data_IF_745265622760
#
_entry.id   IF_745265622760
#
_cell.length_a   1.000
_cell.length_b   1.000
_cell.length_c   1.000
_cell.angle_alpha   90.00
_cell.angle_beta   90.00
_cell.angle_gamma   90.00
#
_symmetry.space_group_name_H-M   'P 1'
#
loop_
_entity.id
_entity.type
_entity.pdbx_description
1 polymer ?
#
# COMPACT_ATOMS: atom_id res chain seq x y z
N UNK A 1 -8.31 13.69 -10.97
CA UNK A 1 -9.51 14.46 -11.21
C UNK A 1 -10.62 14.25 -9.82
N UNK A 2 -10.72 12.97 -9.88
CA UNK A 2 -11.59 12.34 -8.84
C UNK A 2 -11.49 12.80 -7.37
N UNK A 3 -10.26 13.45 -6.73
CA UNK A 3 -9.63 14.10 -5.61
C UNK A 3 -9.99 15.02 -5.30
N UNK A 4 -10.08 15.85 -5.96
CA UNK A 4 -10.87 17.45 -6.64
C UNK A 4 -12.76 17.45 -6.10
N UNK A 5 -13.10 16.37 -6.52
CA UNK A 5 -14.60 16.70 -5.77
C UNK A 5 -15.17 15.76 -4.45
N UNK A 6 -14.36 15.49 -4.06
CA UNK A 6 -14.22 14.40 -2.88
C UNK A 6 -14.70 15.59 -1.86
N UNK A 7 -16.24 15.43 -1.12
CA UNK A 7 -16.46 16.29 0.24
C UNK A 7 -15.88 15.60 1.49
N UNK A 8 -15.10 14.81 1.29
CA UNK A 8 -14.72 13.95 2.93
C UNK A 8 -13.22 14.34 2.63
N UNK A 9 -12.54 14.80 3.41
CA UNK A 9 -11.18 15.34 3.70
C UNK A 9 -9.97 13.80 3.67
N UNK A 10 -10.55 12.95 4.38
CA UNK A 10 -9.31 11.54 4.11
C UNK A 10 -9.59 10.70 2.56
N UNK A 11 -11.41 11.13 2.22
CA UNK A 11 -11.62 10.73 0.67
C UNK A 11 -11.08 11.21 -0.08
N UNK A 12 -10.84 12.81 -0.13
CA UNK A 12 -9.68 13.57 -1.37
C UNK A 12 -8.06 13.01 -1.08
N UNK A 13 -8.18 12.71 0.37
CA UNK A 13 -6.27 11.92 0.41
C UNK A 13 -5.89 10.73 -0.36
N UNK A 14 -6.89 10.31 -0.06
CA UNK A 14 -7.19 8.61 -0.87
C UNK A 14 -7.31 8.52 -2.20
N UNK A 15 -7.91 9.52 -2.70
CA UNK A 15 -8.29 9.76 -4.18
C UNK A 15 -6.79 10.04 -4.67
N UNK A 16 -6.54 11.30 -4.08
CA UNK A 16 -4.80 11.57 -4.57
C UNK A 16 -3.74 10.89 -4.11
N UNK A 17 -3.74 9.93 -2.87
CA UNK A 17 -2.79 8.67 -3.33
C UNK A 17 -2.66 7.89 -4.34
N UNK A 18 -3.94 7.60 -5.39
CA UNK A 18 -4.34 6.48 -6.00
C UNK A 18 -3.38 7.64 -7.62
N UNK A 19 -3.72 8.86 -7.45
CA UNK A 19 -3.27 9.68 -8.13
C UNK A 19 -1.26 9.50 -8.40
N UNK A 20 -0.96 9.36 -6.85
CA UNK A 20 0.45 9.25 -6.91
C UNK A 20 0.93 7.63 -7.18
N UNK A 21 0.54 7.29 -7.07
CA UNK A 21 0.82 5.50 -7.09
C UNK A 21 0.43 5.67 -8.65
N UNK A 22 -0.31 6.34 -9.39
CA UNK A 22 -0.38 5.78 -10.88
C UNK A 22 1.20 6.24 -11.27
N UNK A 23 1.10 7.44 -10.63
CA UNK A 23 2.43 8.35 -11.03
C UNK A 23 3.66 7.42 -11.09
N UNK A 24 4.01 6.89 -9.93
CA UNK A 24 4.79 6.01 -9.68
C UNK A 24 5.00 4.69 -10.86
N UNK A 25 3.67 4.06 -11.18
CA UNK A 25 3.58 2.91 -12.12
C UNK A 25 3.97 3.55 -13.41
N UNK A 26 3.86 4.66 -13.92
CA UNK A 26 4.22 5.23 -15.36
C UNK A 26 6.00 5.43 -14.76
N UNK A 27 6.30 5.79 -14.15
CA UNK A 27 7.53 5.75 -13.54
C UNK A 27 8.61 4.69 -13.96
N UNK A 28 7.74 3.49 -13.21
CA UNK A 28 8.90 1.92 -13.51
C UNK A 28 8.36 1.75 -14.94
N UNK A 29 6.94 1.93 -15.50
CA UNK A 29 6.65 1.70 -17.09
C UNK A 29 7.41 2.26 -17.91
N UNK A 30 8.38 3.39 -17.84
CA UNK A 30 9.07 4.17 -19.09
C UNK A 30 10.02 2.93 -18.87
N UNK A 31 10.86 2.22 -17.61
CA UNK A 31 11.61 1.78 -17.90
C UNK A 31 13.28 2.18 -17.90
N UNK A 32 13.44 3.10 -17.90
CA UNK A 32 14.87 3.67 -17.65
C UNK A 32 15.54 3.71 -16.23
N UNK A 33 16.73 3.02 -16.11
CA UNK A 33 17.25 3.82 -14.87
C UNK A 33 16.82 4.92 -13.78
N UNK A 34 16.91 6.25 -14.83
CA UNK A 34 16.69 7.15 -14.10
C UNK A 34 15.07 7.37 -13.71
N UNK A 35 14.05 6.40 -14.39
CA UNK A 35 13.00 6.57 -14.08
C UNK A 35 12.78 6.08 -12.60
N UNK A 36 13.23 4.70 -12.44
CA UNK A 36 13.48 3.89 -11.25
C UNK A 36 14.26 4.81 -10.25
N UNK A 37 14.93 5.57 -10.17
CA UNK A 37 15.50 6.45 -9.16
C UNK A 37 14.28 7.19 -9.10
N UNK A 38 13.82 8.34 -9.89
CA UNK A 38 12.50 8.89 -9.51
C UNK A 38 11.36 8.19 -8.83
N UNK A 39 10.74 6.98 -9.52
CA UNK A 39 10.68 6.28 -8.81
C UNK A 39 10.08 6.15 -7.75
N UNK A 40 11.39 5.38 -7.22
CA UNK A 40 12.09 5.35 -5.71
C UNK A 40 11.45 6.44 -4.90
N UNK A 41 12.66 7.43 -5.47
CA UNK A 41 12.41 8.61 -4.63
C UNK A 41 11.39 9.32 -4.20
N UNK A 42 10.15 9.51 -5.21
CA UNK A 42 9.04 9.64 -5.24
C UNK A 42 8.02 8.93 -4.26
N UNK A 43 8.39 7.64 -4.01
CA UNK A 43 7.76 6.48 -2.73
C UNK A 43 8.60 6.56 -1.70
N UNK A 44 9.50 7.31 -1.14
CA UNK A 44 10.03 7.75 -0.25
C UNK A 44 9.45 8.80 0.09
N UNK A 45 9.45 10.08 -1.18
CA UNK A 45 8.68 11.33 -0.75
C UNK A 45 7.06 11.68 -0.23
N UNK A 46 6.53 10.49 -1.46
CA UNK A 46 4.72 10.56 -1.53
C UNK A 46 4.74 9.78 0.53
N UNK A 47 5.62 8.31 0.70
CA UNK A 47 5.09 7.58 1.94
C UNK A 47 5.30 9.27 3.11
N UNK A 48 6.15 10.02 3.27
CA UNK A 48 6.83 11.06 4.20
C UNK A 48 5.84 12.39 4.24
N UNK A 49 4.88 12.83 2.83
CA UNK A 49 4.00 14.08 2.94
C UNK A 49 3.08 13.19 3.61
N UNK A 50 2.18 12.06 2.72
CA UNK A 50 1.14 11.40 2.82
C UNK A 50 0.32 11.13 4.54
N UNK A 51 1.70 10.65 5.36
CA UNK A 51 1.60 10.02 6.55
C UNK A 51 1.30 10.99 7.50
N UNK A 52 1.67 12.44 7.30
CA UNK A 52 1.88 13.88 7.51
C UNK A 52 0.38 14.42 7.09
N UNK A 53 -0.24 14.55 6.52
CA UNK A 53 -1.72 15.41 5.80
C UNK A 53 -2.11 14.08 6.27
N UNK A 54 -2.39 12.55 5.94
CA UNK A 54 -3.87 11.80 7.08
C UNK A 54 -3.90 11.86 8.42
N UNK A 55 -2.28 12.05 9.35
CA UNK A 55 -2.51 12.27 10.42
C UNK A 55 -2.90 13.66 10.82
N UNK A 56 -2.96 15.01 9.90
CA UNK A 56 -3.58 15.94 10.18
C UNK A 56 -4.83 15.88 9.84
N UNK A 57 -5.59 15.18 9.11
CA UNK A 57 -6.52 14.74 8.78
C UNK A 57 -7.13 13.68 9.91
N UNK A 58 -6.58 13.20 10.47
CA UNK A 58 -7.04 12.21 11.71
C UNK A 58 -7.33 13.14 12.75
N UNK A 59 -6.45 14.00 13.22
CA UNK A 59 -6.19 15.04 13.91
C UNK A 59 -7.99 16.03 14.04
N UNK A 60 -7.92 16.74 12.61
CA UNK A 60 -9.00 17.38 12.45
C UNK A 60 -10.37 16.60 12.59
N UNK A 61 -10.37 15.29 11.85
CA UNK A 61 -11.65 14.56 12.21
C UNK A 61 -11.78 14.03 13.65
N UNK A 62 -10.71 13.96 14.42
CA UNK A 62 -11.08 13.80 16.16
C UNK A 62 -11.23 14.74 16.88
N UNK A 63 -11.18 16.11 16.22
CA UNK A 63 -11.20 17.54 17.25
C UNK A 63 -12.52 17.92 16.93
N UNK A 64 -12.83 17.86 15.75
CA UNK A 64 -14.42 18.52 14.75
C UNK A 64 -15.23 17.57 15.00
N UNK A 65 -15.28 16.25 14.86
CA UNK A 65 -16.21 14.62 15.04
C UNK A 65 -16.80 15.01 14.10
N UNK A 66 -16.38 15.44 12.84
CA UNK A 66 -16.79 15.46 11.42
C UNK A 66 -15.25 15.30 9.96
N UNK A 67 -15.92 14.67 9.10
CA UNK A 67 -14.40 14.53 7.84
C UNK A 67 -15.43 15.74 6.57
N UNK A 68 -16.27 16.11 7.02
CA UNK A 68 -17.21 16.37 5.27
C UNK A 68 -16.53 17.90 5.61
N UNK A 69 -15.51 18.24 4.38
CA UNK A 69 -15.23 19.60 4.05
C UNK A 69 -16.11 20.59 3.82
N UNK A 70 -17.00 20.39 3.76
CA UNK A 70 -18.85 21.55 3.26
C UNK A 70 -18.78 22.28 4.68
N UNK A 71 -18.56 21.52 6.15
CA UNK A 71 -18.87 21.78 7.32
C UNK A 71 -17.38 22.42 8.54
N UNK A 72 -16.22 21.77 8.06
CA UNK A 72 -14.97 21.94 8.62
C UNK A 72 -14.46 23.08 8.19
N UNK A 73 -15.14 24.25 7.61
CA UNK A 73 -14.43 25.47 6.87
C UNK A 73 -13.64 26.60 8.39
N UNK A 74 -12.44 27.51 8.08
CA UNK A 74 -12.02 28.17 9.11
C UNK A 74 -11.70 27.58 9.78
N UNK A 75 -10.97 26.85 10.08
CA UNK A 75 -10.28 25.80 10.94
C UNK A 75 -8.84 26.80 11.49
N UNK A 76 -8.37 27.92 10.72
CA UNK A 76 -7.46 28.63 11.23
C UNK A 76 -7.32 29.00 12.48
N UNK A 77 -8.34 29.78 12.77
CA UNK A 77 -8.47 30.13 14.10
C UNK A 77 -8.29 29.35 15.44
N UNK A 78 -9.12 28.07 14.68
CA UNK A 78 -8.84 26.91 16.56
C UNK A 78 -7.97 26.36 16.75
N UNK A 79 -7.16 25.97 15.36
CA UNK A 79 -5.85 25.26 14.66
C UNK A 79 -4.79 25.51 13.96
N UNK A 80 -4.42 26.39 14.68
CA UNK A 80 -3.13 27.30 13.47
C UNK A 80 -1.84 26.46 13.54
N UNK A 81 -1.75 25.33 14.70
CA UNK A 81 -0.38 25.20 14.68
C UNK A 81 -0.50 23.76 13.62
N UNK A 82 -1.98 23.31 13.46
CA UNK A 82 -2.53 21.68 12.94
C UNK A 82 -2.81 21.86 11.34
N UNK A 83 -3.27 23.29 11.13
CA UNK A 83 -3.13 24.27 9.53
C UNK A 83 -1.80 24.29 9.67
N UNK A 84 -0.55 24.91 9.72
CA UNK A 84 0.70 25.20 9.53
C UNK A 84 1.34 23.60 9.17
N UNK A 85 0.86 22.79 9.41
CA UNK A 85 1.72 21.26 9.11
C UNK A 85 0.74 21.23 8.28
N UNK A 86 -0.41 21.12 8.26
CA UNK A 86 -1.07 20.64 7.15
C UNK A 86 -0.62 20.96 5.78
N UNK A 87 -0.74 22.60 6.03
CA UNK A 87 0.07 23.28 4.89
C UNK A 87 1.26 23.06 4.40
N UNK A 88 1.78 22.96 4.96
CA UNK A 88 3.25 22.66 4.99
C UNK A 88 3.47 21.19 4.10
N UNK A 89 2.88 20.36 4.62
CA UNK A 89 2.79 18.51 4.19
C UNK A 89 1.51 18.51 2.47
N UNK A 90 0.67 19.33 2.56
CA UNK A 90 -0.16 19.35 0.92
C UNK A 90 0.64 20.83 0.12
N UNK A 91 1.81 21.34 0.48
CA UNK A 91 2.97 21.75 -0.65
C UNK A 91 3.35 20.75 -0.54
N UNK A 92 4.15 20.04 -0.26
CA UNK A 92 5.05 19.03 -0.65
C UNK A 92 4.07 18.16 -1.67
N UNK A 93 3.08 17.60 -1.28
CA UNK A 93 2.50 17.44 -2.09
C UNK A 93 1.60 17.78 -3.06
N UNK A 94 2.02 19.16 -3.46
CA UNK A 94 1.25 19.93 -4.24
C UNK A 94 2.79 20.29 -5.53
N UNK A 95 3.86 19.88 -4.77
CA UNK A 95 5.23 20.27 -5.58
C UNK A 95 5.75 21.72 -5.55
N UNK A 96 5.26 22.59 -4.28
CA UNK A 96 6.30 23.68 -4.42
C UNK A 96 7.91 23.50 -4.09
N UNK A 97 8.43 24.64 -4.90
CA UNK A 97 9.89 24.51 -4.44
C UNK A 97 10.16 24.43 -2.80
N UNK A 98 11.20 24.18 -2.78
CA UNK A 98 11.95 23.70 -1.54
C UNK A 98 11.37 22.41 -0.57
N UNK A 99 10.38 21.84 -1.22
CA UNK A 99 9.71 20.50 -0.40
C UNK A 99 10.10 19.42 -1.29
N UNK A 100 9.99 18.14 -0.44
CA UNK A 100 10.76 16.81 -1.20
C UNK A 100 9.82 16.33 -2.12
N UNK A 101 8.80 16.91 -1.96
CA UNK A 101 7.97 16.99 -3.58
C UNK A 101 7.98 17.27 -4.67
N UNK A 102 8.80 18.77 -4.44
CA UNK A 102 9.16 19.33 -5.74
C UNK A 102 10.01 18.18 -6.32
N UNK A 103 11.07 18.11 -5.78
CA UNK A 103 12.39 17.38 -6.40
C UNK A 103 11.74 15.81 -7.09
N UNK A 104 11.07 15.23 -6.29
CA UNK A 104 11.16 14.18 -7.16
C UNK A 104 9.40 14.09 -8.07
N UNK A 105 9.19 15.06 -8.21
CA UNK A 105 8.06 15.42 -9.16
C UNK A 105 9.01 16.40 -10.63
N UNK A 106 9.78 17.35 -10.25
CA UNK A 106 11.04 17.51 -11.51
C UNK A 106 11.57 16.29 -12.37
N UNK A 107 12.04 15.01 -11.29
CA UNK A 107 12.40 14.34 -11.92
C UNK A 107 11.17 13.23 -12.82
N UNK A 108 10.37 13.26 -11.92
CA UNK A 108 9.12 12.84 -12.81
C UNK A 108 8.66 13.50 -14.28
N UNK A 109 8.89 15.05 -14.17
CA UNK A 109 8.12 15.41 -15.54
C UNK A 109 9.63 15.40 -16.43
N UNK A 110 11.10 15.14 -15.37
CA UNK A 110 12.28 14.90 -16.57
C UNK A 110 11.97 13.61 -17.38
N UNK A 111 11.56 12.90 -17.21
CA UNK A 111 11.79 11.13 -17.06
C UNK A 111 10.58 11.33 -18.04
N UNK A 112 9.06 11.48 -18.09
CA UNK A 112 8.20 12.07 -18.83
C UNK A 112 8.29 12.65 -20.13
N UNK A 113 9.22 13.51 -19.93
CA UNK A 113 9.57 14.50 -21.44
C UNK A 113 10.65 14.01 -22.11
N UNK A 114 10.90 12.98 -21.70
CA UNK A 114 12.46 11.99 -21.83
C UNK A 114 11.82 11.28 -22.56
N UNK A 115 10.48 10.60 -22.81
CA UNK A 115 10.19 9.68 -23.20
C UNK A 115 10.38 9.38 -24.97
N UNK A 116 11.13 8.26 -25.42
CA UNK A 116 11.10 8.86 -26.73
C UNK A 116 10.26 7.06 -27.41
N UNK A 117 9.62 7.66 -28.21
CA UNK A 117 8.96 5.99 -28.97
C UNK A 117 7.81 6.51 -29.98
N UNK A 118 6.89 6.23 -30.31
CA UNK A 118 6.03 6.81 -31.33
C UNK A 118 5.40 8.10 -31.19
N UNK A 119 4.92 9.00 -32.06
CA UNK A 119 4.68 10.72 -32.11
C UNK A 119 3.58 10.60 -31.34
N UNK A 120 3.04 9.32 -30.66
CA UNK A 120 1.54 9.72 -30.01
C UNK A 120 2.05 9.42 -28.47
N UNK A 121 3.03 8.41 -28.09
CA UNK A 121 3.57 8.66 -26.96
C UNK A 121 4.55 9.93 -26.27
N UNK A 122 5.17 10.52 -27.03
CA UNK A 122 6.48 11.58 -27.19
C UNK A 122 5.01 12.89 -26.34
N UNK A 123 4.02 13.20 -27.01
CA UNK A 123 2.85 13.74 -26.52
C UNK A 123 2.25 13.43 -25.28
N UNK A 124 1.60 12.39 -25.46
CA UNK A 124 0.65 11.88 -24.33
C UNK A 124 1.54 12.02 -22.84
N UNK A 125 2.16 11.62 -22.64
CA UNK A 125 2.83 11.23 -21.48
C UNK A 125 3.35 12.30 -21.11
N UNK A 126 4.16 13.45 -21.59
CA UNK A 126 4.03 14.91 -20.70
C UNK A 126 3.36 15.70 -20.87
N UNK A 127 2.31 15.59 -21.18
CA UNK A 127 0.91 16.11 -21.35
C UNK A 127 -0.07 15.46 -20.02
N UNK A 128 -0.31 14.46 -20.17
CA UNK A 128 -0.57 13.74 -18.79
C UNK A 128 0.00 14.03 -17.18
N UNK A 129 1.43 14.08 -17.85
CA UNK A 129 1.96 14.07 -16.75
C UNK A 129 1.99 15.68 -15.98
N UNK A 130 1.68 17.04 -16.90
CA UNK A 130 1.44 17.98 -16.55
C UNK A 130 0.00 18.32 -16.18
N UNK A 131 -1.41 17.21 -16.71
CA UNK A 131 -1.91 17.22 -15.91
C UNK A 131 -2.61 16.87 -14.73
N UNK A 132 -1.94 15.69 -14.50
CA UNK A 132 -1.62 15.08 -13.34
C UNK A 132 -0.49 15.87 -12.11
N UNK A 133 -0.30 16.61 -12.47
CA UNK A 133 0.78 17.77 -11.98
C UNK A 133 -0.53 18.94 -11.58
N UNK A 134 -1.09 19.52 -12.64
CA UNK A 134 -2.38 20.69 -12.21
C UNK A 134 -3.13 20.12 -11.06
N UNK A 135 -3.54 18.38 -11.36
CA UNK A 135 -5.20 18.33 -10.18
C UNK A 135 -4.24 18.17 -9.01
N UNK A 136 -3.10 17.97 -8.81
CA UNK A 136 -2.59 17.83 -7.70
C UNK A 136 -2.27 19.21 -6.95
N UNK A 137 -2.00 20.05 -7.65
CA UNK A 137 -1.85 21.31 -7.37
C UNK A 137 -3.47 22.30 -6.38
N UNK A 138 -4.44 21.58 -7.77
CA UNK A 138 -5.56 22.35 -7.31
C UNK A 138 -6.48 20.95 -6.00
N UNK A 139 -5.70 19.95 -6.01
CA UNK A 139 -6.66 19.42 -4.76
C UNK A 139 -5.86 19.60 -3.97
N UNK A 140 -4.55 20.07 -3.35
CA UNK A 140 -3.66 20.77 -2.54
C UNK A 140 -4.07 21.71 -1.65
N UNK A 141 -4.61 22.67 -2.94
CA UNK A 141 -4.72 23.98 -2.69
C UNK A 141 -6.66 23.71 -1.99
N UNK A 142 -7.21 23.15 -2.59
CA UNK A 142 -8.49 22.53 -1.78
C UNK A 142 -8.35 22.26 -0.58
N UNK A 143 -7.47 21.31 -0.40
CA UNK A 143 -7.44 20.45 0.71
C UNK A 143 -7.11 22.07 1.60
N UNK A 144 -5.99 23.10 1.63
CA UNK A 144 -5.73 23.58 2.52
C UNK A 144 -6.65 25.09 2.74
N UNK A 145 -7.10 25.39 1.65
CA UNK A 145 -8.25 26.75 1.42
C UNK A 145 -9.66 26.17 2.25
N UNK A 146 -10.14 25.48 1.68
CA UNK A 146 -11.35 24.88 1.92
C UNK A 146 -11.72 24.49 3.41
N UNK A 147 -10.28 23.86 4.23
CA UNK A 147 -10.65 23.45 5.13
C UNK A 147 -10.38 24.63 6.79
N UNK A 148 -8.90 25.52 6.14
CA UNK A 148 -8.78 26.35 7.10
C UNK A 148 -8.83 27.71 6.79
N UNK A 149 -9.43 28.28 5.83
CA UNK A 149 -9.62 29.70 5.28
C UNK A 149 -10.72 30.04 4.65
N UNK A 150 -11.70 29.06 4.16
CA UNK A 150 -12.69 28.89 3.26
C UNK A 150 -14.37 29.01 4.19
N UNK A 151 -14.55 30.55 4.70
CA UNK A 151 -15.31 30.96 6.06
C UNK A 151 -15.34 30.41 7.24
N UNK A 152 -16.70 30.24 7.74
CA UNK A 152 -16.31 29.80 8.98
C UNK A 152 -17.19 28.18 9.33
N UNK A 153 -16.49 27.54 10.03
CA UNK A 153 -17.50 26.27 10.34
C UNK A 153 -18.80 25.99 11.32
N UNK A 154 -19.47 24.95 10.25
CA UNK A 154 -21.28 24.98 9.91
C UNK A 154 -21.61 23.58 11.01
N UNK A 155 -22.14 23.55 12.11
CA UNK A 155 -23.23 22.71 12.79
C UNK A 155 -21.90 21.57 13.02
N UNK A 156 -20.74 21.85 13.45
CA UNK A 156 -19.23 21.07 14.01
C UNK A 156 -20.21 20.29 15.02
N UNK A 157 -19.94 18.62 15.22
CA UNK A 157 -20.60 18.17 16.01
C UNK A 157 -19.56 18.08 17.69
N UNK A 158 -18.05 18.51 17.65
CA UNK A 158 -17.60 19.23 18.80
C UNK A 158 -16.84 20.45 18.48
N UNK A 159 -16.43 21.31 19.32
CA UNK A 159 -15.67 22.51 19.44
C UNK A 159 -13.99 22.28 18.87
N UNK A 160 -13.65 22.87 17.72
CA UNK A 160 -12.84 22.50 17.66
C UNK A 160 -11.50 23.40 18.29
N UNK A 161 -10.26 22.64 18.43
CA UNK A 161 -9.10 23.09 19.47
C UNK A 161 -8.27 22.65 19.34
N UNK A 162 -6.89 22.87 19.61
CA UNK A 162 -5.56 22.63 19.04
C UNK A 162 -5.22 20.72 19.96
N UNK A 163 -4.89 20.02 19.15
CA UNK A 163 -4.77 18.68 20.18
C UNK A 163 -3.89 18.59 21.03
N UNK A 164 -3.51 17.67 22.04
CA UNK A 164 -2.47 17.65 22.98
C UNK A 164 -0.89 17.19 22.25
N UNK A 165 0.04 17.83 22.71
CA UNK A 165 1.08 17.92 22.03
C UNK A 165 1.91 16.24 21.07
N UNK A 166 1.60 15.86 22.18
CA UNK A 166 1.91 13.89 21.48
C UNK A 166 1.03 13.64 20.61
N UNK A 167 0.13 14.27 20.21
CA UNK A 167 -0.89 13.91 19.00
C UNK A 167 -0.08 14.50 17.59
N UNK A 168 0.71 15.93 17.91
CA UNK A 168 1.09 16.92 16.79
C UNK A 168 2.30 15.73 16.50
N UNK A 169 3.53 15.77 17.64
CA UNK A 169 4.82 15.83 17.26
C UNK A 169 4.87 14.57 16.30
N UNK A 170 4.26 13.63 15.98
CA UNK A 170 4.43 12.45 14.63
C UNK A 170 4.25 13.39 13.32
N UNK A 171 3.15 14.07 13.37
CA UNK A 171 2.93 14.97 11.84
C UNK A 171 4.20 16.07 12.15
N UNK A 172 4.58 16.71 13.00
CA UNK A 172 5.58 17.85 13.32
C UNK A 172 6.98 16.66 12.57
N UNK A 173 7.40 15.60 13.44
CA UNK A 173 8.48 14.96 12.87
C UNK A 173 8.50 14.82 10.93
N UNK A 174 7.21 14.63 10.51
CA UNK A 174 6.74 14.42 9.21
C UNK A 174 7.34 15.35 8.08
N UNK A 175 6.77 16.09 9.14
CA UNK A 175 6.60 17.63 8.39
C UNK A 175 8.34 18.71 8.11
N UNK A 176 8.97 18.30 8.99
CA UNK A 176 10.50 18.72 8.84
C UNK A 176 11.09 17.56 8.32
N UNK A 177 10.83 16.44 8.39
CA UNK A 177 11.06 16.05 7.22
C UNK A 177 11.18 15.58 6.23
N UNK A 178 10.19 16.40 5.54
CA UNK A 178 9.49 17.55 4.11
C UNK A 178 10.50 18.26 3.66
N UNK A 179 10.76 19.32 5.13
CA UNK A 179 11.81 20.40 4.66
C UNK A 179 13.25 20.07 4.85
N UNK A 180 13.63 19.07 5.18
CA UNK A 180 15.14 18.69 5.54
C UNK A 180 15.23 17.86 3.75
N UNK A 181 14.64 17.00 3.53
CA UNK A 181 14.97 16.48 2.21
C UNK A 181 14.57 16.99 1.26
N UNK A 182 13.45 18.08 0.96
CA UNK A 182 13.56 19.18 0.21
C UNK A 182 14.47 20.27 0.16
N UNK A 183 15.25 20.87 1.26
CA UNK A 183 16.11 21.65 1.25
C UNK A 183 17.83 20.83 1.20
N UNK A 184 18.04 20.14 1.73
CA UNK A 184 19.19 19.28 1.60
C UNK A 184 19.09 17.74 1.39
N UNK A 185 18.72 17.22 -0.05
CA UNK A 185 18.67 15.74 -0.39
C UNK A 185 20.13 14.99 -0.45
N UNK A 186 20.51 15.68 -0.61
CA UNK A 186 22.42 14.95 -0.44
C UNK A 186 22.64 14.16 0.78
N UNK A 187 22.16 15.02 1.78
CA UNK A 187 22.45 14.17 3.08
C UNK A 187 21.75 13.75 3.85
N UNK A 188 20.23 14.13 3.86
CA UNK A 188 19.65 13.30 4.18
C UNK A 188 18.84 11.97 3.45
N UNK A 189 18.51 11.90 2.00
CA UNK A 189 17.77 10.89 1.38
C UNK A 189 18.48 10.30 0.22
N UNK A 190 19.56 10.33 0.16
CA UNK A 190 20.61 10.17 -0.87
C UNK A 190 21.25 8.71 -0.55
N UNK A 191 21.84 8.41 0.31
CA UNK A 191 22.32 7.52 0.82
C UNK A 191 20.96 6.00 0.85
N UNK A 192 19.70 6.11 1.62
CA UNK A 192 18.86 5.77 1.41
C UNK A 192 18.10 5.33 -0.06
N UNK A 193 18.22 6.41 -0.87
CA UNK A 193 17.96 6.45 -1.91
C UNK A 193 18.65 5.48 -2.74
N UNK A 194 20.07 5.49 -2.94
CA UNK A 194 20.71 5.09 -3.44
C UNK A 194 20.89 3.27 -3.18
N UNK A 195 21.28 3.25 -2.16
CA UNK A 195 20.71 1.42 -1.21
C UNK A 195 19.49 0.98 -2.20
N UNK A 196 18.10 1.63 -1.88
CA UNK A 196 17.37 1.23 -2.80
C UNK A 196 16.96 0.84 -4.13
N UNK A 197 17.20 2.12 -5.01
CA UNK A 197 17.46 1.86 -6.09
C UNK A 197 18.88 0.66 -6.27
N UNK A 198 19.92 0.44 -6.10
CA UNK A 198 20.17 -0.50 -6.13
C UNK A 198 19.95 -1.91 -6.04
N UNK A 199 19.17 -2.31 -4.91
CA UNK A 199 18.64 -3.27 -5.15
C UNK A 199 17.22 -3.44 -5.95
N UNK A 200 16.84 -1.99 -6.41
CA UNK A 200 15.55 -2.03 -7.60
C UNK A 200 16.42 -2.71 -9.09
N UNK A 201 17.13 -1.88 -9.54
CA UNK A 201 18.33 -2.23 -10.60
C UNK A 201 19.15 -3.41 -10.76
N UNK A 202 19.46 -4.05 -9.49
CA UNK A 202 20.18 -5.41 -9.20
C UNK A 202 21.53 -5.02 -9.97
N UNK A 203 22.31 -3.29 -9.61
CA UNK A 203 23.26 -2.95 -9.84
C UNK A 203 23.30 -1.62 -9.31
N UNK A 204 24.60 -0.96 -10.00
CA UNK A 204 24.64 0.62 -9.13
C UNK A 204 23.83 1.57 -9.93
N UNK A 205 23.17 2.32 -8.89
CA UNK A 205 22.46 3.38 -9.26
C UNK A 205 23.27 4.17 -10.46
N UNK A 206 22.46 4.85 -11.17
CA UNK A 206 23.08 5.99 -12.76
C UNK A 206 23.41 6.90 -11.94
N UNK A 207 23.96 7.59 -12.45
CA UNK A 207 24.49 9.17 -11.96
C UNK A 207 23.20 9.90 -12.11
N UNK A 208 22.83 10.62 -10.83
CA UNK A 208 21.55 11.50 -10.75
C UNK A 208 22.28 12.72 -9.92
N UNK A 209 21.36 13.51 -10.25
CA UNK A 209 21.40 14.93 -9.36
C UNK A 209 20.95 14.96 -8.74
N UNK A 210 20.42 15.40 -7.55
CA UNK A 210 19.22 15.82 -6.59
C UNK A 210 19.27 17.71 -6.21
N UNK A 211 19.89 18.41 -6.85
CA UNK A 211 20.15 19.43 -7.13
C UNK A 211 18.91 20.27 -6.90
N UNK A 212 18.52 21.49 -6.21
CA UNK A 212 17.18 22.16 -6.32
C UNK A 212 16.55 22.91 -7.42
N UNK A 213 17.84 23.10 -8.00
CA UNK A 213 18.46 23.88 -9.11
C UNK A 213 18.80 23.26 -10.57
N UNK A 214 18.37 23.17 -11.59
CA UNK A 214 19.39 22.59 -13.15
C UNK A 214 19.00 23.54 -14.52
N UNK A 215 18.69 24.50 -13.78
CA UNK A 215 18.24 25.65 -15.33
C UNK A 215 16.88 25.47 -15.85
N UNK A 216 16.70 26.03 -16.98
CA UNK A 216 15.70 25.73 -17.40
C UNK A 216 15.63 24.96 -18.72
N UNK A 217 15.01 23.91 -17.36
CA UNK A 217 14.71 22.42 -18.27
C UNK A 217 13.19 22.15 -19.03
N UNK A 218 12.71 21.12 -19.30
CA UNK A 218 11.21 21.24 -19.66
C UNK A 218 10.70 21.00 -18.78
N UNK A 219 11.03 20.17 -17.60
CA UNK A 219 10.49 19.26 -16.38
C UNK A 219 10.10 21.30 -15.58
N UNK A 220 11.04 22.08 -15.45
CA UNK A 220 10.75 23.10 -14.87
C UNK A 220 9.63 23.84 -15.34
N UNK A 221 9.44 24.14 -17.05
CA UNK A 221 8.45 24.97 -17.54
C UNK A 221 7.19 23.84 -17.40
N UNK A 222 6.54 22.41 -17.31
CA UNK A 222 6.06 21.86 -16.85
C UNK A 222 5.42 21.62 -15.64
N UNK A 223 6.51 22.18 -14.60
CA UNK A 223 6.28 22.36 -13.06
C UNK A 223 5.41 23.84 -12.95
N UNK A 224 5.91 24.72 -13.78
CA UNK A 224 5.32 25.87 -14.03
C UNK A 224 4.19 25.71 -14.13
N UNK A 225 3.97 25.37 -15.32
CA UNK A 225 2.64 24.84 -16.44
C UNK A 225 1.11 24.02 -15.20
N UNK A 226 1.83 23.10 -14.44
CA UNK A 226 1.22 22.29 -13.73
C UNK A 226 0.99 23.55 -12.33
N UNK A 227 1.68 23.97 -11.96
CA UNK A 227 1.31 25.21 -10.65
C UNK A 227 0.43 26.29 -10.49
N UNK A 228 0.36 26.80 -11.54
CA UNK A 228 -0.69 27.82 -12.87
C UNK A 228 -1.73 26.78 -12.84
N UNK A 229 -1.66 26.08 -13.76
CA UNK A 229 -2.93 25.28 -14.28
C UNK A 229 -3.73 25.03 -13.13
N UNK A 230 -2.97 24.67 -11.81
CA UNK A 230 -3.90 24.12 -10.85
C UNK A 230 -4.42 25.36 -10.10
N UNK A 231 -3.85 25.98 -10.05
CA UNK A 231 -4.49 27.21 -9.22
C UNK A 231 -5.10 27.75 -10.06
N UNK A 232 -5.64 27.85 -11.47
CA UNK A 232 -6.92 28.09 -12.34
C UNK A 232 -8.07 27.56 -12.15
N UNK A 233 -7.04 26.00 -12.21
CA UNK A 233 -8.68 24.58 -12.13
C UNK A 233 -8.91 24.90 -10.61
N UNK A 234 -8.55 25.35 -9.71
CA UNK A 234 -9.08 25.59 -8.54
C UNK A 234 -10.28 26.95 -8.28
N UNK A 235 -9.01 27.74 -8.74
CA UNK A 235 -10.35 28.96 -9.34
C UNK A 235 -11.48 28.92 -9.98
N UNK A 236 -11.85 28.03 -10.67
CA UNK A 236 -12.89 28.05 -11.60
C UNK A 236 -13.41 26.70 -11.12
N UNK A 237 -13.23 26.11 -9.91
CA UNK A 237 -14.22 25.08 -8.93
C UNK A 237 -15.04 24.73 -9.04
N UNK A 238 -16.40 26.01 -8.72
CA UNK A 238 -17.84 25.78 -8.65
C UNK A 238 -18.42 25.76 -9.77
N UNK A 239 -17.84 26.16 -11.19
CA UNK A 239 -18.60 25.20 -12.80
C UNK A 239 -18.40 23.62 -12.66
N UNK A 240 -16.93 23.20 -12.01
CA UNK A 240 -16.76 22.16 -12.08
C UNK A 240 -17.00 21.40 -11.36
N UNK A 241 -17.81 21.86 -10.51
CA UNK A 241 -18.81 21.05 -9.45
C UNK A 241 -20.08 20.82 -9.77
N UNK A 242 -20.53 22.15 -10.60
CA UNK A 242 -21.86 21.95 -10.70
C UNK A 242 -21.93 20.99 -12.30
N UNK A 243 -20.65 20.80 -12.70
CA UNK A 243 -20.66 19.74 -13.74
C UNK A 243 -20.84 18.52 -13.68
N UNK A 244 -19.82 18.31 -12.56
CA UNK A 244 -19.45 16.78 -11.76
C UNK A 244 -20.57 16.11 -11.34
N UNK A 245 -21.75 17.02 -10.26
CA UNK A 245 -22.98 16.21 -10.22
C UNK A 245 -23.76 15.86 -11.03
N UNK A 246 -23.91 16.34 -11.98
CA UNK A 246 -24.47 16.41 -13.44
C UNK A 246 -24.07 14.71 -14.30
N UNK A 247 -22.72 14.68 -13.74
CA UNK A 247 -22.27 13.74 -14.60
C UNK A 247 -21.46 12.12 -13.84
N UNK A 248 -20.58 12.69 -12.61
CA UNK A 248 -20.14 11.83 -12.01
C UNK A 248 -20.76 10.73 -11.29
N UNK A 249 -22.02 10.66 -11.43
CA UNK A 249 -22.69 9.21 -10.88
C UNK A 249 -23.22 8.17 -12.25
N UNK A 250 -23.01 9.04 -13.68
CA UNK A 250 -22.71 7.90 -15.06
C UNK A 250 -21.40 7.63 -14.73
N UNK A 251 -20.50 8.44 -14.75
CA UNK A 251 -18.33 8.19 -14.98
C UNK A 251 -18.34 6.98 -13.11
N UNK A 252 -19.03 6.54 -12.50
CA UNK A 252 -18.70 5.73 -11.04
C UNK A 252 -17.67 4.51 -11.79
N UNK A 253 -16.34 4.75 -11.82
CA UNK A 253 -15.58 3.83 -11.88
C UNK A 253 -15.91 2.45 -10.63
N UNK A 254 -16.30 2.67 -9.56
CA UNK A 254 -16.93 1.82 -8.66
C UNK A 254 -17.82 1.48 -9.07
N UNK A 255 -18.80 1.59 -9.50
CA UNK A 255 -19.52 1.03 -10.07
C UNK A 255 -19.23 -0.29 -10.79
N UNK A 256 -18.34 0.49 -11.53
CA UNK A 256 -17.81 -0.77 -12.57
C UNK A 256 -16.84 -1.97 -12.09
N UNK A 257 -16.05 -1.60 -11.48
CA UNK A 257 -15.45 -2.13 -10.03
C UNK A 257 -16.25 -3.40 -9.62
N UNK A 258 -17.27 -2.85 -8.38
CA UNK A 258 -18.53 -4.01 -7.85
C UNK A 258 -19.04 -4.54 -8.83
N UNK A 259 -19.26 -4.10 -10.00
CA UNK A 259 -20.14 -4.68 -11.35
C UNK A 259 -19.08 -6.04 -11.12
N UNK A 260 -17.54 -6.30 -11.52
CA UNK A 260 -16.60 -6.85 -12.38
C UNK A 260 -16.21 -7.98 -10.62
N UNK A 261 -16.31 -7.00 -9.55
CA UNK A 261 -15.67 -7.65 -8.30
C UNK A 261 -16.99 -8.81 -7.58
N UNK A 262 -18.52 -8.41 -8.12
CA UNK A 262 -19.60 -9.42 -7.91
C UNK A 262 -19.70 -9.92 -8.85
N UNK A 263 -19.03 -10.19 -10.12
CA UNK A 263 -19.36 -11.46 -11.38
C UNK A 263 -17.86 -12.25 -10.61
N UNK A 264 -17.07 -11.83 -10.47
CA UNK A 264 -15.92 -13.08 -9.93
C UNK A 264 -16.11 -13.60 -8.72
N UNK A 265 -16.60 -12.83 -7.87
CA UNK A 265 -17.63 -13.46 -6.54
C UNK A 265 -18.43 -14.23 -6.59
N UNK A 266 -19.77 -13.95 -7.48
CA UNK A 266 -20.30 -14.98 -8.38
C UNK A 266 -19.83 -16.41 -8.99
N UNK A 267 -18.83 -15.98 -9.67
CA UNK A 267 -18.13 -17.23 -10.20
C UNK A 267 -17.44 -17.96 -8.82
N UNK A 268 -16.79 -17.67 -8.28
CA UNK A 268 -16.05 -18.23 -7.24
C UNK A 268 -16.71 -18.80 -6.79
N UNK A 269 -18.28 -18.35 -5.91
CA UNK A 269 -19.47 -19.25 -4.99
C UNK A 269 -19.71 -20.23 -6.14
N UNK A 270 -19.92 -20.02 -7.37
CA UNK A 270 -20.42 -21.05 -8.29
C UNK A 270 -19.56 -22.40 -8.53
N UNK A 271 -18.46 -21.98 -8.72
CA UNK A 271 -16.96 -22.67 -8.55
C UNK A 271 -16.78 -23.35 -7.17
N UNK A 272 -17.19 -23.11 -6.19
CA UNK A 272 -17.19 -23.51 -5.05
C UNK A 272 -17.90 -24.41 -4.52
N UNK A 273 -19.86 -23.74 -4.95
CA UNK A 273 -20.91 -24.41 -4.38
C UNK A 273 -20.84 -25.98 -4.81
N UNK A 274 -20.16 -26.28 -5.55
CA UNK A 274 -19.82 -27.93 -6.32
C UNK A 274 -18.99 -28.81 -5.48
N UNK A 275 -17.94 -28.35 -4.33
CA UNK A 275 -17.25 -29.24 -3.89
C UNK A 275 -17.17 -28.61 -2.04
N UNK A 276 -18.37 -27.97 -2.48
CA UNK A 276 -18.46 -27.47 -0.79
C UNK A 276 -19.96 -28.33 -0.17
N UNK A 277 -20.45 -28.87 -1.05
CA UNK A 277 -21.67 -29.74 -0.73
C UNK A 277 -21.45 -31.12 -0.37
N UNK A 278 -19.84 -31.26 -0.56
CA UNK A 278 -19.18 -32.52 -0.08
C UNK A 278 -18.31 -32.34 1.36
N UNK A 279 -18.30 -33.58 2.40
CA UNK A 279 -17.85 -33.49 3.74
C UNK A 279 -16.45 -33.05 3.27
N UNK A 280 -16.00 -32.18 4.99
CA UNK A 280 -14.91 -31.45 4.89
C UNK A 280 -13.03 -32.18 3.99
N UNK A 281 -13.59 -33.53 4.25
CA UNK A 281 -12.43 -34.66 3.82
C UNK A 281 -12.24 -34.17 2.63
N UNK A 282 -13.36 -34.21 1.36
CA UNK A 282 -13.64 -34.00 0.02
C UNK A 282 -13.10 -33.10 -0.16
N UNK A 283 -13.26 -32.10 0.54
CA UNK A 283 -13.02 -30.29 0.26
C UNK A 283 -11.57 -30.08 0.59
N UNK A 284 -10.63 -30.78 1.60
CA UNK A 284 -9.29 -30.55 1.63
C UNK A 284 -8.93 -31.57 1.07
N UNK A 285 -9.44 -32.83 0.90
CA UNK A 285 -8.56 -33.72 -0.71
C UNK A 285 -8.42 -32.92 -1.94
N UNK A 286 -9.37 -32.53 -2.21
CA UNK A 286 -10.14 -31.81 -3.88
C UNK A 286 -8.61 -30.50 -3.61
N UNK A 287 -8.58 -30.05 -2.51
CA UNK A 287 -7.91 -29.00 -2.50
C UNK A 287 -6.14 -29.20 -2.60
N UNK A 288 -5.97 -30.27 -1.82
CA UNK A 288 -4.68 -30.90 -1.70
C UNK A 288 -4.13 -31.71 -3.55
N UNK A 289 -5.19 -32.20 -4.15
CA UNK A 289 -4.69 -32.34 -4.76
C UNK A 289 -5.07 -31.77 -5.82
N UNK A 290 -5.10 -30.64 -6.21
CA UNK A 290 -5.59 -29.56 -6.99
C UNK A 290 -4.59 -28.78 -7.33
N UNK A 291 -3.39 -28.57 -6.12
CA UNK A 291 -2.27 -27.88 -5.66
C UNK A 291 -1.19 -28.35 -6.18
N UNK A 292 -1.32 -30.13 -5.68
CA UNK A 292 -0.61 -30.99 -6.20
C UNK A 292 -0.37 -31.13 -7.97
N UNK A 293 -1.37 -31.12 -8.72
CA UNK A 293 -1.55 -31.37 -9.97
C UNK A 293 -1.09 -29.87 -10.83
N UNK A 294 -1.69 -29.01 -10.11
CA UNK A 294 -0.89 -27.47 -10.51
C UNK A 294 0.61 -27.32 -10.29
N UNK A 295 1.01 -27.51 -9.07
CA UNK A 295 2.13 -27.77 -8.83
C UNK A 295 3.27 -28.20 -9.73
N UNK A 296 2.91 -29.73 -9.88
CA UNK A 296 3.14 -30.90 -10.79
C UNK A 296 3.08 -29.96 -12.18
N UNK A 297 2.29 -29.58 -12.48
CA UNK A 297 1.94 -29.34 -14.12
C UNK A 297 2.81 -28.30 -14.55
N UNK A 298 3.14 -27.33 -13.53
CA UNK A 298 3.39 -25.95 -13.92
C UNK A 298 5.06 -26.32 -13.49
N UNK A 299 5.48 -27.61 -12.83
CA UNK A 299 6.94 -27.77 -12.65
C UNK A 299 7.67 -28.81 -14.40
N UNK A 300 6.63 -29.45 -14.57
CA UNK A 300 7.07 -30.05 -16.42
C UNK A 300 6.77 -29.37 -17.28
N UNK A 301 5.85 -28.45 -17.34
CA UNK A 301 5.87 -27.37 -18.40
C UNK A 301 7.00 -26.27 -18.29
N UNK A 302 7.90 -26.21 -17.29
CA UNK A 302 8.90 -25.40 -17.04
C UNK A 302 10.22 -26.24 -17.89
N UNK A 303 10.59 -27.43 -17.69
CA UNK A 303 11.46 -27.83 -18.09
C UNK A 303 12.87 -28.23 -16.94
N UNK A 304 12.40 -27.33 -15.68
CA UNK A 304 13.16 -27.24 -14.40
C UNK A 304 13.96 -28.52 -14.00
N UNK A 305 14.80 -28.47 -14.11
CA UNK A 305 15.79 -29.64 -13.29
C UNK A 305 15.07 -29.72 -11.35
N UNK A 306 14.90 -31.05 -10.96
CA UNK A 306 14.79 -31.06 -9.34
C UNK A 306 15.45 -30.31 -8.41
N UNK A 307 17.05 -30.34 -9.26
CA UNK A 307 18.07 -29.87 -8.40
C UNK A 307 17.95 -28.10 -8.73
N UNK A 308 17.42 -27.35 -9.52
CA UNK A 308 17.77 -25.79 -9.91
C UNK A 308 18.70 -25.87 -10.47
N UNK A 309 19.45 -24.16 -10.92
CA UNK A 309 20.42 -23.81 -11.76
C UNK A 309 21.13 -22.83 -10.52
N UNK A 310 21.16 -23.25 -9.01
CA UNK A 310 21.77 -22.71 -8.21
C UNK A 310 23.44 -24.22 -7.60
N UNK A 311 24.04 -23.72 -7.18
CA UNK A 311 25.06 -24.83 -6.20
C UNK A 311 24.27 -25.03 -5.03
N UNK A 312 24.09 -26.69 -4.94
CA UNK A 312 23.55 -27.43 -3.14
C UNK A 312 24.24 -26.38 -2.40
N UNK A 313 24.02 -25.67 -1.53
CA UNK A 313 24.82 -25.16 -0.06
C UNK A 313 24.26 -26.97 0.96
N UNK A 314 25.69 -27.04 1.77
CA UNK A 314 25.60 -27.66 2.27
C UNK A 314 24.61 -28.06 3.62
N UNK A 315 24.24 -28.89 3.81
CA UNK A 315 23.06 -29.02 4.81
C UNK A 315 23.34 -28.66 5.88
N UNK A 316 23.14 -27.48 6.65
CA UNK A 316 23.18 -27.08 8.06
C UNK A 316 22.89 -28.32 8.64
N UNK A 317 23.38 -28.04 9.91
CA UNK A 317 22.77 -29.34 11.14
C UNK A 317 21.61 -28.71 11.47
N UNK A 318 21.21 -27.50 11.78
CA UNK A 318 19.80 -26.72 12.18
C UNK A 318 18.77 -27.12 11.33
N UNK A 319 19.18 -26.61 10.18
CA UNK A 319 17.78 -27.11 9.06
C UNK A 319 17.97 -28.41 9.07
N UNK A 320 18.61 -29.31 9.51
CA UNK A 320 18.51 -30.91 8.79
C UNK A 320 17.64 -31.10 10.63
N UNK A 321 17.91 -30.81 11.71
CA UNK A 321 17.04 -31.20 12.72
C UNK A 321 15.69 -30.80 12.90
N UNK A 322 15.93 -28.94 12.25
CA UNK A 322 14.86 -28.95 12.07
C UNK A 322 13.40 -29.59 11.83
N UNK A 323 14.17 -30.20 10.37
CA UNK A 323 12.98 -30.67 9.22
C UNK A 323 12.99 -32.33 9.61
N UNK A 324 13.51 -32.52 10.52
CA UNK A 324 12.90 -33.69 11.35
C UNK A 324 12.28 -33.73 12.20
N UNK A 325 12.60 -32.64 13.67
CA UNK A 325 11.03 -32.60 14.13
C UNK A 325 10.17 -32.12 13.61
N UNK A 326 9.78 -31.37 12.57
CA UNK A 326 8.87 -30.69 12.02
C UNK A 326 7.94 -32.08 11.15
N UNK A 327 8.92 -32.79 10.74
CA UNK A 327 8.30 -34.21 10.46
C UNK A 327 7.76 -35.09 11.01
N UNK A 328 8.33 -35.33 12.16
CA UNK A 328 8.07 -36.08 13.62
C UNK A 328 6.73 -35.55 14.10
N UNK A 329 6.70 -34.41 14.19
CA UNK A 329 5.75 -33.32 14.62
C UNK A 329 4.65 -34.04 14.08
N UNK A 330 4.35 -33.70 12.72
CA UNK A 330 3.28 -33.85 12.16
C UNK A 330 2.95 -35.11 11.77
N UNK A 331 3.97 -36.26 12.30
CA UNK A 331 3.25 -37.48 11.83
C UNK A 331 2.80 -37.84 13.25
N UNK A 332 3.65 -37.71 14.02
CA UNK A 332 2.69 -37.64 15.57
C UNK A 332 1.25 -37.52 15.78
N UNK A 333 1.33 -35.74 15.16
CA UNK A 333 -0.03 -35.37 14.98
C UNK A 333 -1.06 -36.22 13.85
N UNK A 334 -0.75 -36.76 13.35
CA UNK A 334 -1.69 -37.77 12.35
C UNK A 334 -1.80 -39.38 13.38
N UNK A 335 -1.05 -39.57 14.34
CA UNK A 335 -1.13 -40.06 15.06
C UNK A 335 -2.37 -40.22 16.44
N UNK A 336 -1.98 -39.26 16.75
CA UNK A 336 -2.51 -38.87 18.44
C UNK A 336 -3.71 -37.60 17.86
N UNK A 337 -4.25 -37.64 16.66
CA UNK A 337 -5.08 -36.58 16.75
C UNK A 337 -6.55 -36.48 17.01
N UNK A 338 -6.99 -37.89 18.03
CA UNK A 338 -7.67 -37.78 19.14
C UNK A 338 -6.98 -37.50 20.14
N UNK A 339 -6.22 -36.77 20.63
CA UNK A 339 -5.91 -36.11 22.10
C UNK A 339 -5.75 -35.00 21.37
N UNK A 340 -7.00 -34.23 21.75
CA UNK A 340 -7.22 -32.78 21.06
C UNK A 340 -5.49 -31.52 21.35
N UNK A 341 -5.97 -31.35 22.93
CA UNK A 341 -4.38 -30.68 23.22
C UNK A 341 -2.95 -31.42 23.19
N UNK A 342 -3.03 -32.84 22.89
CA UNK A 342 -1.47 -33.18 22.41
C UNK A 342 -1.48 -32.48 20.52
N UNK A 343 -2.08 -33.12 19.95
CA UNK A 343 -2.56 -32.23 18.65
C UNK A 343 -1.98 -30.84 18.28
N UNK A 344 -2.53 -30.46 19.22
CA UNK A 344 -2.39 -28.98 18.83
C UNK A 344 -1.01 -28.30 19.60
N UNK A 345 -0.54 -28.78 20.50
CA UNK A 345 1.00 -28.44 20.54
C UNK A 345 1.99 -29.54 19.80
N UNK A 346 1.60 -30.76 19.43
CA UNK A 346 2.37 -30.90 18.02
C UNK A 346 2.46 -29.77 16.90
N UNK A 347 1.03 -29.91 16.77
CA UNK A 347 0.48 -28.30 15.41
C UNK A 347 1.71 -27.58 15.38
N UNK A 348 1.68 -26.39 16.86
CA UNK A 348 2.18 -25.59 17.32
C UNK A 348 3.57 -25.89 17.02
N UNK A 349 4.46 -26.94 17.28
CA UNK A 349 5.85 -27.36 16.79
C UNK A 349 6.25 -27.50 15.79
N UNK A 350 5.27 -27.70 14.81
CA UNK A 350 5.50 -27.97 13.19
C UNK A 350 5.44 -26.30 12.73
N UNK A 351 4.73 -25.44 13.82
CA UNK A 351 4.34 -23.78 12.95
C UNK A 351 5.98 -23.42 13.38
N UNK A 352 6.10 -23.73 14.68
CA UNK A 352 7.31 -23.22 15.18
C UNK A 352 8.75 -23.44 14.19
N UNK A 353 8.55 -24.90 13.59
CA UNK A 353 9.51 -24.94 12.65
C UNK A 353 9.89 -24.38 11.48
N UNK A 354 8.44 -24.32 10.98
CA UNK A 354 7.87 -23.78 9.84
C UNK A 354 8.67 -21.89 9.57
N UNK A 355 8.46 -21.48 11.02
CA UNK A 355 9.03 -20.07 11.12
C UNK A 355 10.93 -19.93 11.07
N UNK A 356 11.02 -21.05 11.88
CA UNK A 356 12.32 -21.21 12.07
C UNK A 356 13.45 -21.53 10.26
N UNK A 357 12.75 -22.43 9.48
CA UNK A 357 13.24 -22.67 8.22
C UNK A 357 12.84 -21.29 6.92
N UNK A 358 12.27 -20.25 7.70
CA UNK A 358 11.85 -19.14 6.96
C UNK A 358 13.07 -18.06 7.49
N UNK A 359 13.74 -18.13 8.87
CA UNK A 359 14.70 -17.43 8.51
C UNK A 359 15.90 -18.46 8.13
N UNK A 360 16.14 -19.11 8.05
CA UNK A 360 17.34 -19.83 7.91
C UNK A 360 17.44 -19.66 5.76
N UNK A 361 16.19 -19.74 5.12
CA UNK A 361 16.22 -19.62 4.37
C UNK A 361 16.20 -17.41 3.89
N UNK A 362 16.72 -17.06 4.65
CA UNK A 362 16.45 -15.51 4.58
C UNK A 362 15.45 -14.43 4.50
N UNK A 363 14.57 -15.17 4.79
CA UNK A 363 12.69 -14.79 5.05
C UNK A 363 12.44 -14.28 6.26
N UNK A 364 12.88 -13.39 7.16
CA UNK A 364 12.54 -12.84 8.53
C UNK A 364 11.24 -12.48 8.38
N UNK A 365 10.76 -11.62 7.23
CA UNK A 365 9.03 -11.09 7.22
C UNK A 365 8.15 -12.34 7.51
N UNK A 366 8.59 -13.33 6.45
CA UNK A 366 8.01 -14.68 6.20
C UNK A 366 7.73 -15.08 8.03
N UNK A 367 8.96 -15.41 8.93
CA UNK A 367 9.15 -15.85 9.89
C UNK A 367 8.25 -15.45 10.95
N UNK A 368 8.62 -14.09 11.05
CA UNK A 368 7.55 -12.85 11.77
C UNK A 368 6.12 -13.15 11.79
N UNK A 369 5.58 -13.18 11.04
CA UNK A 369 4.15 -13.09 10.21
C UNK A 369 3.57 -14.52 10.57
N UNK A 370 4.40 -15.85 10.05
CA UNK A 370 4.15 -17.01 11.18
C UNK A 370 3.96 -17.16 11.53
N UNK A 371 4.85 -16.28 13.25
CA UNK A 371 5.06 -16.82 14.38
C UNK A 371 3.89 -16.27 14.98
N UNK A 372 3.72 -14.54 14.59
CA UNK A 372 2.12 -13.82 14.79
C UNK A 372 1.17 -14.68 14.74
N UNK A 373 1.01 -15.37 13.58
CA UNK A 373 -0.72 -15.68 13.33
C UNK A 373 -0.48 -17.08 13.97
N UNK A 374 0.29 -17.99 14.21
CA UNK A 374 0.70 -18.96 14.60
C UNK A 374 0.30 -18.65 16.43
N UNK A 375 1.34 -17.86 17.27
CA UNK A 375 0.90 -17.64 18.58
C UNK A 375 -0.67 -17.13 18.45
N UNK A 376 -1.47 -16.53 17.66
CA UNK A 376 -2.61 -15.78 17.19
C UNK A 376 -3.56 -17.39 17.85
N UNK A 377 -3.68 -18.10 16.81
CA UNK A 377 -4.22 -19.27 16.44
C UNK A 377 -4.24 -20.42 17.63
N UNK A 378 -3.05 -20.38 18.23
CA UNK A 378 -2.87 -21.51 19.27
C UNK A 378 -3.71 -20.75 20.84
N UNK A 379 -3.66 -19.79 20.81
CA UNK A 379 -4.63 -18.62 22.07
C UNK A 379 -5.39 -19.42 21.77
N UNK A 380 -6.30 -18.94 20.34
CA UNK A 380 -7.87 -18.95 20.05
C UNK A 380 -8.02 -20.46 20.81
N UNK A 381 -7.14 -21.72 19.69
CA UNK A 381 -7.53 -23.47 19.96
C UNK A 381 -7.59 -23.52 21.26
N UNK A 382 -6.26 -23.20 22.10
CA UNK A 382 -6.35 -23.55 23.35
C UNK A 382 -7.61 -22.83 24.21
N UNK A 383 -8.19 -21.71 24.00
CA UNK A 383 -9.48 -20.87 24.46
C UNK A 383 -11.11 -21.91 24.07
N UNK A 384 -10.54 -22.71 22.78
CA UNK A 384 -11.64 -23.13 22.42
C UNK A 384 -11.90 -24.35 22.61
N UNK A 385 -10.83 -25.12 23.35
CA UNK A 385 -10.34 -26.37 23.98
C UNK A 385 -10.87 -26.29 25.54
N UNK A 386 -10.88 -24.79 25.83
CA UNK A 386 -11.60 -25.17 27.49
C UNK A 386 -12.76 -25.30 27.18
N UNK A 387 -13.73 -25.13 26.67
CA UNK A 387 -15.29 -25.44 26.14
C UNK A 387 -15.67 -26.45 25.41
N UNK A 388 -14.60 -27.03 25.04
CA UNK A 388 -14.74 -28.76 24.63
C UNK A 388 -14.20 -29.67 24.85
N UNK A 389 -14.79 -31.15 24.99
CA UNK A 389 -14.25 -32.09 25.49
C UNK A 389 -12.56 -32.22 24.88
N UNK A 390 -11.84 -33.12 26.28
CA UNK A 390 -10.18 -32.90 25.75
C UNK A 390 -10.31 -34.12 24.64
N UNK A 391 -10.90 -35.28 24.50
CA UNK A 391 -10.95 -36.13 23.25
C UNK A 391 -12.35 -36.02 22.22
N UNK A 392 -11.61 -36.65 21.35
CA UNK A 392 -12.53 -36.92 20.04
C UNK A 392 -12.73 -38.09 20.17
N UNK A 393 -14.38 -38.65 20.21
CA UNK A 393 -14.74 -40.06 19.86
C UNK A 393 -13.91 -40.18 18.35
N UNK A 394 -13.37 -41.33 18.83
CA UNK A 394 -12.92 -42.82 17.50
C UNK A 394 -14.21 -42.77 15.93
N UNK A 395 -14.09 -41.86 15.04
CA UNK A 395 -14.50 -42.08 14.32
C UNK A 395 -15.00 -43.48 13.90
N UNK A 396 -16.36 -44.11 13.74
CA UNK A 396 -17.34 -45.16 13.50
C UNK A 396 -17.28 -45.68 11.81
N UNK A 397 -17.19 -46.44 11.71
CA UNK A 397 -16.74 -47.88 10.88
C UNK A 397 -16.19 -47.57 9.60
N UNK A 398 -15.38 -48.44 9.58
CA UNK A 398 -14.66 -48.78 7.93
C UNK A 398 -15.33 -48.01 7.00
N UNK A 399 -16.64 -48.23 6.36
CA UNK A 399 -17.41 -48.07 5.79
C UNK A 399 -18.07 -46.81 5.20
N UNK A 400 -18.00 -45.74 6.69
CA UNK A 400 -18.18 -44.50 6.67
C UNK A 400 -17.07 -43.63 5.95
N UNK A 401 -15.54 -44.40 6.42
CA UNK A 401 -14.25 -43.60 5.68
C UNK A 401 -14.15 -44.02 3.84
N UNK A 402 -14.78 -44.95 3.71
CA UNK A 402 -14.82 -45.09 2.04
C UNK A 402 -15.79 -44.01 1.53
N UNK A 403 -16.93 -43.69 1.97
CA UNK A 403 -18.04 -43.20 1.46
C UNK A 403 -17.60 -41.65 1.21
N UNK A 404 -16.96 -40.92 2.32
CA UNK A 404 -16.70 -39.85 2.85
C UNK A 404 -15.26 -39.05 2.97
#
# INVERSE_FOLDING_TARGET
VIALFQHDIKGLLAYSTISHLGLITVLFGIGTPLAAVAGVFHIINHATFKAGLFMAAGIIDHETGTRDMRRINGLWRAMPYTGTLAMVAASAMAGVPLFNGFLSKEMFFGEAAAVAGSLWLGWLVPVAATLAGAFAVAYSLRFVHDVFFNGEPVDLPRQPHEPPRWMRVPVEVLVVLCLLVGMAPALTVEPILNLAVSAVLQGPPPAHDLALWHGFTPAVFMSLIAMTGGVLIYAVRQPLYAGWERVGDRLDARRGYDRVLNGLIGLAQGLTAWPSQASLQRLLLTFLLSALVLGTAGWLGSGSSLTGPLPLLPLDIVSLVASIIMVGAALATLIWYCQRLLALILLGAVGLMVALIFVIFSAPDLALTQLSVEVVTIILLLLALFFLPQTSRPETPRLRRIRD
#
